data_IF_470895297826
#
_entry.id   IF_470895297826
#
_cell.length_a   1.000
_cell.length_b   1.000
_cell.length_c   1.000
_cell.angle_alpha   90.00
_cell.angle_beta   90.00
_cell.angle_gamma   90.00
#
_symmetry.space_group_name_H-M   'P 1'
#
loop_
_entity.id
_entity.type
_entity.pdbx_description
1 polymer ?
#
# COMPACT_ATOMS: atom_id res chain seq x y z
N UNK A 1 17.63 8.59 2.19
CA UNK A 1 16.71 8.80 1.84
C UNK A 1 15.85 7.97 0.69
N UNK A 2 16.43 8.41 -0.76
CA UNK A 2 15.57 7.76 -2.31
C UNK A 2 15.67 6.33 -1.94
N UNK A 3 16.76 5.77 -1.39
CA UNK A 3 16.71 3.61 -1.55
C UNK A 3 15.47 3.83 -0.89
N UNK A 4 14.83 3.91 0.16
CA UNK A 4 13.79 3.31 1.14
C UNK A 4 12.50 3.90 0.63
N UNK A 5 12.45 5.32 -0.16
CA UNK A 5 11.83 5.61 -0.87
C UNK A 5 11.49 4.73 -2.29
N UNK A 6 12.56 4.48 -2.86
CA UNK A 6 12.43 3.50 -4.05
C UNK A 6 12.26 2.15 -3.48
N UNK A 7 12.33 1.46 -2.41
CA UNK A 7 12.14 0.20 -2.17
C UNK A 7 10.67 0.33 -1.48
N UNK A 8 9.92 1.30 -0.85
CA UNK A 8 8.35 1.19 -0.78
C UNK A 8 7.42 1.19 -2.38
N UNK A 9 7.74 2.37 -3.19
CA UNK A 9 7.29 2.31 -3.89
C UNK A 9 7.26 1.38 -5.24
N UNK A 10 8.53 0.52 -5.32
CA UNK A 10 8.70 -1.11 -5.69
C UNK A 10 7.83 -1.73 -5.11
N UNK A 11 7.74 -1.91 -3.69
CA UNK A 11 6.37 -2.91 -3.23
C UNK A 11 5.53 -2.61 -3.77
N UNK A 12 4.38 -1.19 -4.17
CA UNK A 12 3.30 -0.84 -4.30
C UNK A 12 3.17 -1.24 -6.02
N UNK A 13 4.09 -1.02 -6.69
CA UNK A 13 4.03 -1.67 -8.12
C UNK A 13 4.05 -2.87 -8.24
N UNK A 14 4.67 -3.18 -7.26
CA UNK A 14 4.93 -5.06 -7.27
C UNK A 14 3.25 -5.82 -6.91
N UNK A 15 2.83 -5.43 -5.96
CA UNK A 15 1.81 -5.63 -5.26
C UNK A 15 0.83 -5.47 -6.35
N UNK A 16 0.28 -4.32 -7.34
CA UNK A 16 -0.35 -4.07 -8.22
C UNK A 16 -0.30 -5.05 -9.48
N UNK A 17 0.67 -4.90 -10.13
CA UNK A 17 0.97 -5.81 -10.55
C UNK A 17 0.58 -7.28 -10.64
N UNK A 18 0.83 -7.92 -9.86
CA UNK A 18 0.65 -9.05 -9.26
C UNK A 18 -1.19 -9.02 -8.81
N UNK A 19 -1.49 -7.86 -8.39
CA UNK A 19 -3.16 -7.78 -8.30
C UNK A 19 -3.55 -8.07 -9.66
N UNK A 20 -3.35 -7.31 -10.58
CA UNK A 20 -3.56 -7.46 -11.81
C UNK A 20 -3.57 -8.69 -12.71
N UNK A 21 -2.50 -9.37 -12.37
CA UNK A 21 -2.22 -11.04 -12.78
C UNK A 21 -3.41 -11.91 -12.47
N UNK A 22 -3.41 -11.49 -10.86
CA UNK A 22 -4.69 -12.04 -10.29
C UNK A 22 -5.67 -12.31 -10.53
N UNK A 23 -6.19 -10.94 -10.97
CA UNK A 23 -7.33 -10.64 -11.31
C UNK A 23 -7.82 -11.16 -12.65
N UNK A 24 -7.09 -10.75 -13.59
CA UNK A 24 -7.42 -11.92 -14.83
C UNK A 24 -7.23 -12.83 -14.68
N UNK A 25 -6.14 -14.15 -14.19
CA UNK A 25 -6.31 -15.13 -14.15
C UNK A 25 -7.81 -16.02 -13.41
N UNK A 26 -8.08 -15.21 -12.36
CA UNK A 26 -8.96 -15.91 -11.55
C UNK A 26 -10.51 -15.25 -11.84
N UNK A 27 -10.56 -14.00 -12.76
CA UNK A 27 -11.90 -13.43 -13.56
C UNK A 27 -13.36 -14.34 -13.37
N UNK A 28 -12.72 -15.50 -13.87
CA UNK A 28 -14.13 -16.72 -13.78
C UNK A 28 -14.68 -17.57 -12.23
N UNK A 29 -13.59 -17.27 -11.80
CA UNK A 29 -14.53 -17.91 -10.21
C UNK A 29 -14.80 -16.95 -9.45
N UNK A 30 -14.86 -15.84 -9.37
CA UNK A 30 -15.76 -14.91 -8.15
C UNK A 30 -17.02 -14.37 -9.20
N UNK A 31 -17.73 -14.28 -8.32
CA UNK A 31 -19.71 -14.09 -8.23
C UNK A 31 -19.68 -12.72 -7.15
N UNK A 32 -20.44 -11.75 -7.40
CA UNK A 32 -20.98 -10.76 -6.78
C UNK A 32 -20.42 -10.32 -6.63
N UNK A 33 -20.29 -9.05 -5.10
CA UNK A 33 -19.51 -8.11 -4.36
C UNK A 33 -18.21 -8.65 -4.13
N UNK A 34 -17.96 -9.88 -4.02
CA UNK A 34 -16.20 -9.84 -4.18
C UNK A 34 -15.48 -9.36 -4.96
N UNK A 35 -15.72 -9.30 -6.11
CA UNK A 35 -15.16 -8.11 -6.99
C UNK A 35 -15.01 -6.89 -7.10
N UNK A 36 -15.88 -6.69 -6.29
CA UNK A 36 -15.69 -4.73 -5.74
C UNK A 36 -14.77 -4.95 -4.73
N UNK A 37 -14.37 -5.86 -3.16
CA UNK A 37 -13.58 -5.40 -2.57
C UNK A 37 -12.14 -5.63 -2.94
N UNK A 38 -11.83 -6.33 -3.40
CA UNK A 38 -10.36 -6.43 -3.93
C UNK A 38 -9.30 -5.14 -4.61
N UNK A 39 -10.46 -4.56 -5.49
CA UNK A 39 -10.22 -3.41 -5.72
C UNK A 39 -9.80 -2.50 -4.95
N UNK A 40 -10.89 -2.19 -4.21
CA UNK A 40 -11.25 -1.14 -3.03
C UNK A 40 -10.36 -1.28 -2.17
N UNK A 41 -9.59 -2.52 -1.86
CA UNK A 41 -8.86 -2.84 -0.60
C UNK A 41 -7.53 -2.57 -1.17
N UNK A 42 -7.15 -2.91 -2.46
CA UNK A 42 -5.82 -2.49 -2.64
C UNK A 42 -5.40 -0.72 -3.11
N UNK A 43 -6.97 -0.16 -3.49
CA UNK A 43 -6.25 1.29 -4.02
C UNK A 43 -6.53 2.05 -2.28
N UNK A 44 -7.14 1.50 -1.46
CA UNK A 44 -7.22 2.20 -0.14
C UNK A 44 -5.85 1.89 0.43
N UNK A 45 -5.21 0.77 0.58
CA UNK A 45 -3.95 0.41 1.07
C UNK A 45 -2.24 1.08 0.58
N UNK A 46 -3.09 1.41 -0.90
CA UNK A 46 -1.92 1.89 -1.67
C UNK A 46 -1.94 3.46 -1.57
N UNK A 47 -3.00 4.09 -1.67
CA UNK A 47 -3.51 5.50 -1.46
C UNK A 47 -2.88 5.85 0.20
N UNK A 48 -3.45 4.89 1.10
CA UNK A 48 -2.42 4.88 2.84
C UNK A 48 -0.86 5.36 2.52
N UNK A 49 -0.40 4.28 2.13
CA UNK A 49 0.83 3.58 2.09
C UNK A 49 1.84 4.51 1.66
N UNK A 50 1.64 4.99 0.43
CA UNK A 50 2.04 6.40 -0.73
C UNK A 50 1.74 7.47 -0.03
N UNK A 51 0.62 7.76 0.31
CA UNK A 51 0.31 8.93 1.42
C UNK A 51 0.70 9.30 2.44
N UNK A 52 1.28 8.36 3.51
CA UNK A 52 1.94 8.36 4.50
C UNK A 52 3.11 8.63 4.30
N UNK A 53 4.40 8.30 3.20
CA UNK A 53 5.31 8.25 2.69
C UNK A 53 5.63 10.15 2.04
N UNK A 54 4.83 10.11 1.14
CA UNK A 54 4.62 11.70 0.64
C UNK A 54 4.82 12.75 1.61
N UNK A 55 3.26 12.22 2.55
CA UNK A 55 3.08 13.50 3.90
C UNK A 55 4.37 13.63 4.64
N UNK A 56 4.80 12.45 5.12
CA UNK A 56 6.32 12.68 5.52
C UNK A 56 7.46 12.82 5.03
N UNK A 57 7.41 12.79 3.76
CA UNK A 57 8.69 13.52 3.11
C UNK A 57 8.34 14.82 2.67
N UNK A 58 7.30 15.58 2.47
CA UNK A 58 6.75 16.67 1.80
C UNK A 58 6.39 17.51 3.32
N UNK A 59 6.86 17.43 4.67
CA UNK A 59 6.43 18.05 5.47
C UNK A 59 6.48 19.79 5.28
N UNK A 60 5.42 20.55 5.69
CA UNK A 60 5.25 22.01 5.85
C UNK A 60 4.03 21.97 4.09
N UNK A 61 4.29 21.16 2.96
CA UNK A 61 2.63 21.10 1.74
C UNK A 61 2.28 20.12 2.18
N UNK A 62 1.45 19.90 2.89
CA UNK A 62 0.11 18.82 3.16
C UNK A 62 -0.63 19.18 1.74
N UNK A 63 -0.97 20.36 0.95
CA UNK A 63 -1.67 20.05 -0.08
C UNK A 63 -0.81 19.50 -1.18
N UNK A 64 0.22 19.52 -1.31
CA UNK A 64 1.13 18.86 -2.90
C UNK A 64 1.14 17.55 -1.93
N UNK A 65 1.31 16.78 -0.99
CA UNK A 65 1.38 15.34 -0.62
C UNK A 65 0.31 14.81 -0.79
N UNK A 66 -1.08 15.48 -0.66
CA UNK A 66 -2.02 15.11 -0.65
C UNK A 66 -2.56 14.87 -2.29
N UNK A 67 -2.67 15.60 -2.84
CA UNK A 67 -3.06 15.56 -4.17
C UNK A 67 -1.77 14.59 -4.90
N UNK A 68 -0.74 14.54 -4.97
CA UNK A 68 0.36 13.33 -5.40
C UNK A 68 -0.11 12.01 -5.05
N UNK A 69 -0.51 11.87 -3.58
CA UNK A 69 -1.28 11.01 -3.15
C UNK A 69 -2.31 10.01 -3.42
N UNK A 70 -4.07 10.88 -3.45
CA UNK A 70 -4.66 10.81 -4.08
C UNK A 70 -4.47 10.22 -5.69
N UNK A 71 -3.78 11.16 -6.19
CA UNK A 71 -3.55 10.41 -7.70
C UNK A 71 -3.10 9.04 -7.92
N UNK A 72 -2.05 8.70 -6.73
CA UNK A 72 -1.40 7.34 -6.86
C UNK A 72 -2.09 6.44 -6.30
N UNK A 73 -3.07 6.87 -5.53
CA UNK A 73 -4.27 5.79 -4.96
C UNK A 73 -5.13 5.59 -5.95
N UNK A 74 -5.86 7.02 -6.44
CA UNK A 74 -7.37 6.87 -7.29
C UNK A 74 -6.80 5.88 -8.51
N UNK A 75 -5.14 5.97 -9.52
CA UNK A 75 -4.85 5.29 -10.23
C UNK A 75 -4.61 3.90 -9.97
N UNK A 76 -3.98 3.30 -8.68
CA UNK A 76 -3.60 2.03 -8.60
C UNK A 76 -5.16 1.18 -8.55
N UNK A 77 -6.54 2.22 -7.52
CA UNK A 77 -7.15 1.18 -7.87
C UNK A 77 -8.20 1.01 -8.72
N UNK A 78 -8.09 2.08 -9.83
CA UNK A 78 -8.88 2.09 -10.86
C UNK A 78 -8.47 1.04 -11.54
N UNK A 79 -6.85 1.07 -11.71
CA UNK A 79 -5.79 -0.21 -12.76
C UNK A 79 -6.72 -1.40 -12.43
N UNK A 80 -6.76 -2.01 -11.27
CA UNK A 80 -7.02 -3.05 -10.63
C UNK A 80 -8.26 -3.10 -10.61
N UNK A 81 -9.34 -2.73 -10.26
CA UNK A 81 -10.46 -2.73 -10.28
C UNK A 81 -10.95 -2.87 -11.96
N UNK A 82 -10.34 -2.02 -12.80
CA UNK A 82 -10.98 -2.36 -14.52
C UNK A 82 -10.91 -3.74 -14.82
N UNK A 83 -9.67 -4.21 -14.36
CA UNK A 83 -9.19 -5.35 -13.99
C UNK A 83 -10.60 -6.60 -14.31
N UNK A 84 -11.56 -5.98 -13.50
CA UNK A 84 -12.62 -6.74 -12.74
C UNK A 84 -14.06 -6.42 -13.66
N UNK A 85 -14.43 -4.71 -13.09
CA UNK A 85 -15.64 -4.12 -14.34
C UNK A 85 -15.84 -2.53 -14.04
N UNK A 86 -16.25 -1.95 -14.20
CA UNK A 86 -16.26 -0.38 -14.23
C UNK A 86 -16.74 -0.13 -12.95
N UNK A 87 -17.67 -0.75 -12.55
CA UNK A 87 -18.10 -0.51 -11.24
C UNK A 87 -17.12 -0.87 -9.77
N UNK A 88 -16.55 -1.73 -10.15
CA UNK A 88 -14.82 -2.23 -9.51
C UNK A 88 -14.04 -1.26 -9.20
N UNK A 89 -13.49 -0.41 -10.83
CA UNK A 89 -13.26 0.25 -11.24
C UNK A 89 -13.05 1.55 -10.28
N UNK A 90 -14.60 2.10 -10.34
CA UNK A 90 -15.20 3.28 -9.75
C UNK A 90 -14.96 3.35 -7.72
N UNK A 91 -15.40 2.25 -7.04
CA UNK A 91 -14.94 1.09 -6.09
C UNK A 91 -13.44 1.59 -5.85
N UNK A 92 -12.74 1.51 -6.48
CA UNK A 92 -10.98 1.40 -6.15
C UNK A 92 -10.57 2.60 -6.51
N UNK A 93 -11.21 3.67 -7.59
CA UNK A 93 -11.14 4.96 -7.21
C UNK A 93 -11.25 5.63 -5.91
N UNK A 94 -12.39 5.71 -5.66
CA UNK A 94 -13.23 6.18 -4.61
C UNK A 94 -12.51 5.94 -3.12
N UNK A 95 -11.92 4.50 -2.63
CA UNK A 95 -11.30 4.21 -2.03
C UNK A 95 -9.70 4.70 -2.01
N UNK A 96 -8.95 4.78 -2.81
CA UNK A 96 -7.89 5.15 -2.94
C UNK A 96 -7.42 6.47 -2.89
N UNK A 97 -8.20 7.33 -3.68
CA UNK A 97 -8.53 8.77 -3.16
C UNK A 97 -8.61 9.06 -1.91
N UNK A 98 -9.76 8.18 -0.76
CA UNK A 98 -9.89 8.28 0.10
C UNK A 98 -8.60 8.08 1.38
N UNK A 99 -7.81 6.43 0.95
CA UNK A 99 -6.45 6.24 1.48
C UNK A 99 -5.59 7.10 1.03
N UNK A 100 -5.34 7.97 -0.03
CA UNK A 100 -4.48 8.42 -0.17
C UNK A 100 -4.17 10.14 0.63
N UNK A 101 -5.58 10.92 0.94
CA UNK A 101 -6.10 11.93 1.39
C UNK A 101 -5.43 11.44 3.27
N UNK A 102 -5.80 10.61 3.42
CA UNK A 102 -6.24 10.09 5.02
C UNK A 102 -4.26 9.40 4.95
N UNK A 103 -3.75 8.58 4.24
CA UNK A 103 -2.40 8.59 4.61
C UNK A 103 -1.39 9.82 4.53
N UNK A 104 -1.69 10.60 3.87
CA UNK A 104 -0.90 12.28 3.96
C UNK A 104 -0.86 12.84 4.83
N UNK A 105 -2.71 13.22 5.08
CA UNK A 105 -2.62 13.31 6.83
C UNK A 105 -1.92 12.84 7.77
N UNK A 106 -2.07 11.40 7.82
CA UNK A 106 -1.28 10.51 9.02
C UNK A 106 0.24 11.06 8.52
N UNK A 107 0.75 11.40 7.43
CA UNK A 107 2.12 11.20 7.39
C UNK A 107 3.32 12.54 7.68
N UNK A 108 1.94 13.86 7.82
CA UNK A 108 2.39 15.12 8.41
C UNK A 108 2.54 15.45 9.70
N UNK A 109 1.18 14.42 10.54
CA UNK A 109 1.21 14.74 11.91
C UNK A 109 2.07 13.92 12.64
N UNK A 110 2.62 13.03 12.23
CA UNK A 110 3.70 11.81 12.75
C UNK A 110 4.91 12.15 12.84
N UNK A 111 5.87 11.90 13.55
CA UNK A 111 7.21 12.24 14.03
C UNK A 111 7.95 11.14 12.88
N UNK A 112 8.93 11.34 12.49
CA UNK A 112 9.37 10.46 11.35
C UNK A 112 9.42 8.85 11.85
N UNK A 113 10.15 8.51 13.14
CA UNK A 113 10.13 7.17 13.95
C UNK A 113 8.89 6.46 13.62
N UNK A 114 8.30 7.08 13.98
CA UNK A 114 6.66 6.56 14.12
C UNK A 114 5.54 6.45 13.05
N UNK A 115 6.25 7.46 11.75
CA UNK A 115 5.61 6.95 10.48
C UNK A 115 6.37 6.16 10.01
N UNK A 116 7.41 5.78 10.25
CA UNK A 116 8.40 4.32 9.66
C UNK A 116 7.79 2.96 10.32
N UNK A 117 7.21 3.27 11.23
CA UNK A 117 6.44 2.07 11.87
C UNK A 117 5.51 2.07 11.18
N UNK A 118 4.48 2.96 10.99
CA UNK A 118 3.12 2.40 9.95
C UNK A 118 3.11 2.50 8.72
N UNK A 119 4.03 3.03 8.05
CA UNK A 119 4.64 2.45 6.29
C UNK A 119 5.14 0.94 6.74
N UNK A 120 5.40 0.33 7.57
CA UNK A 120 5.67 -1.04 7.75
C UNK A 120 4.50 -1.56 7.73
N UNK A 121 3.64 -0.95 8.82
CA UNK A 121 2.30 -1.88 8.69
C UNK A 121 1.80 -2.06 7.91
N UNK A 122 1.37 -0.87 7.09
CA UNK A 122 0.67 -0.33 6.33
C UNK A 122 1.01 -1.46 4.93
N UNK A 123 2.64 -1.40 4.59
CA UNK A 123 3.20 -2.38 3.71
C UNK A 123 2.78 -3.87 3.99
N UNK A 124 2.49 -4.20 5.38
CA UNK A 124 2.44 -5.50 5.95
C UNK A 124 0.85 -5.69 5.31
N UNK A 125 0.20 -4.80 5.83
CA UNK A 125 -1.31 -5.35 5.24
C UNK A 125 -1.25 -5.40 3.51
N UNK A 126 -1.11 -4.23 2.86
CA UNK A 126 -0.63 -4.42 1.61
C UNK A 126 -0.65 -5.44 1.21
N UNK A 127 0.73 -6.27 1.37
CA UNK A 127 1.02 -7.42 0.85
C UNK A 127 0.32 -8.68 1.50
N UNK A 128 -0.40 -8.51 2.60
CA UNK A 128 -1.06 -9.54 3.10
C UNK A 128 -2.91 -9.52 1.84
N UNK A 129 -2.82 -8.38 1.43
CA UNK A 129 -3.78 -8.07 0.87
C UNK A 129 -3.98 -9.15 -0.61
N UNK A 130 -3.08 -9.51 -0.93
CA UNK A 130 -2.72 -10.57 -2.31
C UNK A 130 -3.43 -12.23 -2.00
N UNK A 131 -3.37 -12.07 -0.36
CA UNK A 131 -4.03 -13.55 0.36
C UNK A 131 -5.68 -13.42 -0.13
N UNK A 132 -6.29 -12.23 -0.22
CA UNK A 132 -7.52 -12.09 -0.28
C UNK A 132 -8.20 -12.43 -1.24
N UNK A 133 -7.34 -12.56 -2.53
CA UNK A 133 -7.75 -13.40 -4.20
C UNK A 133 -7.62 -15.19 -3.67
N UNK A 134 -6.83 -15.28 -2.72
CA UNK A 134 -6.88 -16.79 -2.56
C UNK A 134 -8.28 -17.36 -1.74
N UNK A 135 -8.79 -16.40 -0.27
CA UNK A 135 -9.84 -17.00 0.01
C UNK A 135 -11.21 -16.58 -0.13
N UNK A 136 -11.53 -15.61 -1.23
CA UNK A 136 -12.78 -14.93 -1.40
C UNK A 136 -13.47 -16.03 -2.16
N UNK A 137 -12.76 -16.54 -3.26
CA UNK A 137 -13.59 -17.38 -4.09
C UNK A 137 -14.32 -18.32 -3.58
N UNK A 138 -13.72 -19.09 -2.65
CA UNK A 138 -14.70 -20.05 -2.26
C UNK A 138 -15.35 -20.17 -1.20
N UNK A 139 -16.67 -19.35 -1.23
CA UNK A 139 -17.96 -19.49 -0.21
C UNK A 139 -18.44 -21.11 0.00
N UNK A 140 -18.46 -21.56 -0.72
CA UNK A 140 -19.00 -23.09 -0.42
C UNK A 140 -18.45 -24.31 -0.39
N UNK A 141 -17.05 -24.73 0.07
CA UNK A 141 -16.74 -26.02 -0.38
C UNK A 141 -15.88 -26.13 1.07
N UNK A 142 -16.06 -27.17 2.29
CA UNK A 142 -15.58 -27.28 2.91
C UNK A 142 -14.06 -27.46 3.16
N UNK A 143 -13.62 -26.47 3.81
CA UNK A 143 -11.58 -26.49 4.10
C UNK A 143 -11.63 -28.03 4.10
N UNK A 144 -10.90 -28.72 3.38
CA UNK A 144 -10.09 -30.08 3.72
C UNK A 144 -8.81 -30.20 2.86
N UNK A 145 -7.84 -29.43 3.11
CA UNK A 145 -6.53 -29.94 3.02
C UNK A 145 -5.28 -29.40 3.89
N UNK A 146 -4.60 -30.11 4.73
CA UNK A 146 -3.60 -29.83 5.13
C UNK A 146 -1.96 -29.34 4.18
N UNK A 147 -2.15 -29.29 3.29
CA UNK A 147 -1.41 -28.80 2.02
C UNK A 147 -1.12 -27.46 1.59
N UNK A 148 -2.62 -27.44 1.99
CA UNK A 148 -3.09 -25.86 1.41
C UNK A 148 -2.59 -24.87 2.36
N UNK A 149 -2.45 -24.84 3.37
CA UNK A 149 -1.89 -23.76 4.06
C UNK A 149 -0.42 -23.54 3.87
N UNK A 150 0.31 -24.88 3.08
CA UNK A 150 1.91 -24.52 3.68
C UNK A 150 2.25 -23.49 2.27
N UNK A 151 1.12 -23.14 1.29
CA UNK A 151 1.73 -21.99 0.30
C UNK A 151 0.92 -20.78 0.80
N UNK A 152 0.49 -20.50 1.59
CA UNK A 152 0.10 -19.58 2.46
C UNK A 152 1.36 -19.11 3.15
N UNK A 153 1.30 -20.29 4.05
CA UNK A 153 2.63 -19.66 5.53
C UNK A 153 3.80 -19.64 4.45
N UNK A 154 4.45 -20.28 3.60
CA UNK A 154 5.52 -19.80 2.47
C UNK A 154 5.82 -18.26 2.07
N UNK A 155 4.61 -17.80 1.58
CA UNK A 155 4.61 -16.29 1.21
C UNK A 155 4.37 -15.65 2.25
N UNK A 156 4.06 -16.22 3.44
CA UNK A 156 3.79 -15.11 4.89
C UNK A 156 5.47 -15.34 5.41
N UNK A 157 6.44 -16.06 5.58
CA UNK A 157 7.74 -16.34 5.47
C UNK A 157 8.45 -15.20 4.71
N UNK A 158 8.27 -15.44 3.30
CA UNK A 158 9.23 -14.59 2.11
C UNK A 158 8.58 -13.13 2.81
N UNK A 159 7.70 -12.76 2.97
CA UNK A 159 7.04 -11.66 3.33
C UNK A 159 7.71 -10.89 4.37
N UNK A 160 7.44 -11.65 5.35
CA UNK A 160 8.12 -11.39 6.63
C UNK A 160 8.90 -11.27 6.32
N UNK A 161 10.37 -12.06 6.13
CA UNK A 161 11.88 -11.91 5.39
C UNK A 161 11.58 -10.58 4.70
N UNK A 162 10.82 -10.22 3.70
CA UNK A 162 10.85 -9.09 2.81
C UNK A 162 11.03 -7.50 3.76
N UNK A 163 10.12 -7.63 4.40
CA UNK A 163 9.76 -6.75 5.53
C UNK A 163 11.33 -6.44 6.26
N UNK A 164 11.43 -7.69 7.10
CA UNK A 164 12.70 -7.22 7.76
C UNK A 164 13.88 -6.75 6.69
N UNK A 165 14.12 -7.24 5.67
CA UNK A 165 14.88 -6.65 4.85
C UNK A 165 14.62 -4.48 4.77
N UNK A 166 13.49 -4.38 4.79
CA UNK A 166 13.11 -3.10 4.79
C UNK A 166 13.36 -2.30 6.17
N UNK A 167 13.05 -2.63 7.24
CA UNK A 167 13.46 -2.19 8.36
C UNK A 167 15.03 -1.89 8.70
N UNK A 168 15.85 -2.95 8.04
CA UNK A 168 17.46 -2.49 8.02
C UNK A 168 17.52 -1.17 7.15
N UNK A 169 16.35 -0.48 6.27
CA UNK A 169 16.93 0.39 5.41
C UNK A 169 16.10 1.60 6.20
N UNK A 170 15.56 1.43 7.64
CA UNK A 170 14.54 2.22 8.24
C UNK A 170 15.32 3.60 8.70
N UNK A 171 16.58 3.30 9.69
CA UNK A 171 17.16 3.91 10.48
C UNK A 171 17.88 4.73 9.61
N UNK A 172 18.86 4.48 8.41
CA UNK A 172 19.14 5.73 7.64
C UNK A 172 18.33 6.28 6.74
N UNK A 173 16.81 6.37 6.69
CA UNK A 173 15.65 7.05 5.94
C UNK A 173 15.29 7.81 7.52
N UNK A 174 15.52 7.81 8.57
CA UNK A 174 14.88 8.54 9.72
C UNK A 174 16.07 9.95 10.14
N UNK A 175 17.14 9.56 9.97
CA UNK A 175 18.12 10.44 10.35
C UNK A 175 18.45 11.24 9.22
N UNK A 176 18.10 10.62 7.63
CA UNK A 176 17.83 11.40 6.48
C UNK A 176 17.08 12.33 6.27
N UNK A 177 15.69 12.09 7.55
CA UNK A 177 14.35 12.95 7.71
C UNK A 177 14.66 14.31 8.30
N UNK A 178 15.93 13.96 9.39
CA UNK A 178 16.02 14.49 10.08
C UNK A 178 16.91 16.26 10.24
N UNK A 179 17.76 15.44 9.13
CA UNK A 179 19.24 16.22 8.61
C UNK A 179 18.60 17.43 8.14
N UNK A 180 17.48 16.81 7.18
CA UNK A 180 16.55 18.10 6.18
C UNK A 180 16.05 18.68 6.93
N UNK A 181 15.16 18.22 7.90
CA UNK A 181 14.44 19.34 8.74
C UNK A 181 15.09 20.03 9.50
N UNK A 182 16.30 19.90 9.65
CA UNK A 182 17.50 20.90 10.35
C UNK A 182 17.95 21.84 9.40
N UNK A 183 17.97 21.61 8.15
CA UNK A 183 18.23 22.41 7.33
C UNK A 183 17.04 23.20 6.92
N UNK A 184 16.06 22.83 6.86
CA UNK A 184 15.00 23.80 6.70
C UNK A 184 14.86 24.84 7.74
N UNK A 185 14.64 24.91 8.89
CA UNK A 185 15.09 25.50 9.79
C UNK A 185 15.75 26.60 10.10
N UNK A 186 16.67 26.43 9.23
CA UNK A 186 18.10 27.39 9.62
C UNK A 186 18.12 28.29 8.22
N UNK A 187 17.01 27.99 7.44
CA UNK A 187 16.83 29.00 6.21
C UNK A 187 15.79 30.05 6.95
N UNK A 188 14.83 29.20 7.44
CA UNK A 188 13.51 30.18 7.82
C UNK A 188 14.10 31.81 9.04
N UNK A 189 15.59 31.68 9.83
CA UNK A 189 16.06 32.06 10.89
C UNK A 189 17.19 32.87 10.47
N UNK A 190 16.99 33.91 9.59
CA UNK A 190 17.86 35.22 9.71
C UNK A 190 17.58 36.16 10.79
#
# INVERSE_FOLDING_TARGET
MLLYNAFVFFTLSAVILISIILALRQKADMAGMTWMIIPMFIGMNIGLTSGLLLGTVFRGDLFLSTILSMLIGAAAGMITGASFSSAAAIEGLMSGIMGGMMGAMLGEMLQPEKSLIFINIFLTVTLAALFLFKILPKTETAITSKRYYMKPLLTFIFLVFYLYSGTQLGPVWVEALKESSHKQEHIHHP
#
